data_IF_143906983793
#
_entry.id   IF_143906983793
#
_cell.length_a   1.000
_cell.length_b   1.000
_cell.length_c   1.000
_cell.angle_alpha   90.00
_cell.angle_beta   90.00
_cell.angle_gamma   90.00
#
_symmetry.space_group_name_H-M   'P 1'
#
loop_
_entity.id
_entity.type
_entity.pdbx_description
1 polymer ?
#
# COMPACT_ATOMS: atom_id res chain seq x y z
N UNK A 1 24.76 54.81 16.84
CA UNK A 1 24.05 53.43 17.01
C UNK A 1 23.75 53.07 16.19
N UNK A 2 23.81 51.92 15.63
CA UNK A 2 23.04 51.32 14.57
C UNK A 2 22.38 49.95 15.38
N UNK A 3 21.06 50.33 14.91
CA UNK A 3 20.24 49.27 15.61
C UNK A 3 19.92 47.98 15.04
N UNK A 4 20.39 46.49 15.54
CA UNK A 4 20.38 45.89 14.38
C UNK A 4 18.81 44.83 14.69
N UNK A 5 17.44 45.33 13.87
CA UNK A 5 16.56 44.37 14.02
C UNK A 5 16.74 42.94 13.29
N UNK A 6 16.80 41.95 14.51
CA UNK A 6 16.60 40.84 14.24
C UNK A 6 15.02 40.55 13.93
N UNK A 7 15.08 40.24 12.37
CA UNK A 7 13.93 39.77 11.93
C UNK A 7 13.85 38.38 11.91
N UNK A 8 12.93 37.74 12.60
CA UNK A 8 13.03 35.75 12.57
C UNK A 8 12.74 35.56 11.75
N UNK A 9 13.18 34.25 11.17
CA UNK A 9 12.95 33.97 9.84
C UNK A 9 11.58 33.04 9.47
N UNK A 10 11.15 33.53 8.28
CA UNK A 10 9.62 33.16 8.33
C UNK A 10 9.14 31.36 8.56
N UNK A 11 8.43 31.22 8.92
CA UNK A 11 8.40 29.53 9.73
C UNK A 11 8.18 28.83 7.73
N UNK A 12 8.66 27.62 7.44
CA UNK A 12 8.80 27.01 6.57
C UNK A 12 7.53 26.37 6.28
N UNK A 13 6.86 26.78 5.08
CA UNK A 13 5.66 26.29 4.51
C UNK A 13 5.65 24.43 4.51
N UNK A 14 4.05 23.89 4.72
CA UNK A 14 4.35 22.53 4.94
C UNK A 14 4.83 21.72 3.55
N UNK A 15 5.09 22.28 2.48
CA UNK A 15 6.13 21.84 1.13
C UNK A 15 7.24 21.92 1.50
N UNK A 16 8.10 22.52 2.33
CA UNK A 16 9.53 22.36 2.78
C UNK A 16 9.83 21.67 4.18
N UNK A 17 8.89 21.08 4.91
CA UNK A 17 9.01 20.28 5.57
C UNK A 17 9.15 18.82 4.70
N UNK A 18 8.19 18.67 3.85
CA UNK A 18 8.07 17.19 3.46
C UNK A 18 9.21 17.13 2.15
N UNK A 19 10.38 17.89 2.11
CA UNK A 19 11.60 18.01 0.96
C UNK A 19 12.36 17.84 1.98
N UNK A 20 12.17 18.38 3.13
CA UNK A 20 13.89 17.87 4.30
C UNK A 20 13.63 16.13 4.28
N UNK A 21 12.92 15.52 4.84
CA UNK A 21 12.73 14.26 4.57
C UNK A 21 12.92 13.31 3.79
N UNK A 22 13.03 13.79 2.38
CA UNK A 22 13.16 12.96 1.28
C UNK A 22 14.67 12.79 0.70
N UNK A 23 15.76 13.88 1.81
CA UNK A 23 16.72 13.88 1.15
C UNK A 23 17.80 12.91 1.74
N UNK A 24 18.60 12.34 1.87
CA UNK A 24 19.81 11.38 2.55
C UNK A 24 19.61 10.11 3.44
N UNK A 25 19.66 8.82 2.79
CA UNK A 25 20.16 8.09 3.00
C UNK A 25 20.31 6.76 2.16
N UNK A 26 21.19 6.52 1.76
CA UNK A 26 21.51 5.45 0.67
C UNK A 26 20.56 4.45 -0.28
N UNK A 27 20.62 4.64 -1.21
CA UNK A 27 21.02 3.75 -2.66
C UNK A 27 21.41 4.59 -3.38
N UNK A 28 22.86 4.77 -3.28
CA UNK A 28 23.55 5.46 -4.29
C UNK A 28 24.65 4.46 -4.82
N UNK A 29 24.59 3.35 -5.26
CA UNK A 29 25.51 2.38 -6.02
C UNK A 29 24.99 1.92 -7.37
N UNK A 30 24.79 2.02 -8.15
CA UNK A 30 24.48 1.33 -10.04
C UNK A 30 22.88 2.10 -10.31
N UNK A 31 22.69 3.32 -10.74
CA UNK A 31 21.83 4.06 -11.20
C UNK A 31 22.74 5.19 -12.09
N UNK A 32 24.15 4.86 -12.82
CA UNK A 32 24.73 6.18 -13.76
C UNK A 32 24.31 5.96 -14.88
N UNK A 33 23.58 5.82 -15.63
CA UNK A 33 23.30 5.76 -17.35
C UNK A 33 22.19 6.68 -17.58
N UNK A 34 22.32 8.22 -17.68
CA UNK A 34 21.44 9.06 -18.59
C UNK A 34 19.50 8.60 -18.38
N UNK A 35 19.42 9.26 -17.34
CA UNK A 35 18.20 9.74 -17.23
C UNK A 35 17.76 10.94 -17.92
N UNK A 36 17.46 10.90 -19.40
CA UNK A 36 16.57 11.43 -20.05
C UNK A 36 15.21 11.13 -19.82
N UNK A 37 14.78 12.46 -19.10
CA UNK A 37 13.39 12.70 -18.70
C UNK A 37 12.57 12.82 -20.11
N UNK A 38 11.76 11.94 -20.33
CA UNK A 38 10.65 12.02 -21.83
C UNK A 38 10.70 11.98 -22.80
N UNK A 39 11.68 10.62 -23.34
CA UNK A 39 11.58 10.08 -24.64
C UNK A 39 11.92 8.45 -24.07
N UNK A 40 11.66 7.74 -25.73
CA UNK A 40 11.11 6.19 -25.38
C UNK A 40 13.28 6.36 -25.24
N UNK A 41 13.25 5.07 -24.41
CA UNK A 41 14.42 4.15 -24.18
C UNK A 41 15.41 4.30 -25.62
N UNK A 42 16.75 4.61 -25.09
CA UNK A 42 17.57 4.77 -26.94
C UNK A 42 18.09 3.08 -26.87
N UNK A 43 18.06 2.17 -25.62
CA UNK A 43 18.76 1.52 -25.99
C UNK A 43 17.31 0.15 -25.06
N UNK A 44 16.58 -0.69 -26.08
CA UNK A 44 15.42 -1.78 -25.56
C UNK A 44 16.30 -3.00 -24.89
N UNK A 45 16.69 -3.97 -23.56
CA UNK A 45 17.09 -4.47 -23.26
C UNK A 45 16.18 -6.12 -24.40
N UNK A 46 15.86 -6.09 -25.75
CA UNK A 46 15.43 -6.85 -25.80
C UNK A 46 16.25 -8.50 -26.20
N UNK A 47 15.07 -9.81 -25.69
CA UNK A 47 15.13 -11.33 -25.68
C UNK A 47 16.00 -11.30 -26.80
N UNK A 48 17.03 -11.91 -27.05
CA UNK A 48 17.77 -11.82 -28.33
C UNK A 48 18.22 -13.09 -28.80
N UNK A 49 18.35 -14.27 -27.15
CA UNK A 49 18.60 -15.43 -27.08
C UNK A 49 17.33 -16.54 -26.68
N UNK A 50 16.75 -17.39 -27.70
CA UNK A 50 15.87 -18.61 -27.97
C UNK A 50 16.74 -19.99 -27.07
N UNK A 51 15.68 -20.45 -26.32
CA UNK A 51 16.12 -21.99 -25.95
C UNK A 51 15.00 -22.57 -26.66
N UNK A 52 15.04 -24.10 -26.95
CA UNK A 52 13.48 -25.18 -26.63
C UNK A 52 14.47 -25.63 -25.81
N UNK A 53 12.43 -26.34 -25.37
CA UNK A 53 12.40 -27.51 -24.18
C UNK A 53 11.56 -28.60 -25.10
N UNK A 54 11.79 -29.83 -25.60
CA UNK A 54 10.53 -30.78 -25.87
C UNK A 54 10.07 -31.77 -24.71
N UNK A 55 8.71 -31.32 -24.71
CA UNK A 55 8.24 -32.03 -23.76
C UNK A 55 7.31 -33.06 -24.05
N UNK A 56 6.98 -33.96 -23.22
CA UNK A 56 6.03 -35.38 -23.12
C UNK A 56 4.79 -35.34 -23.10
N UNK A 57 3.57 -35.88 -23.48
CA UNK A 57 2.65 -35.50 -23.61
C UNK A 57 1.50 -35.22 -21.78
N UNK A 58 1.78 -36.13 -21.36
CA UNK A 58 2.26 -35.53 -20.13
C UNK A 58 2.69 -34.57 -19.02
N UNK A 59 3.90 -34.53 -19.38
CA UNK A 59 4.79 -33.00 -18.87
C UNK A 59 4.18 -31.83 -19.09
N UNK A 60 3.19 -31.73 -20.23
CA UNK A 60 2.37 -30.16 -21.20
C UNK A 60 0.64 -30.41 -20.37
N UNK A 61 0.26 -31.48 -19.98
CA UNK A 61 -1.01 -31.25 -19.34
C UNK A 61 -0.45 -30.59 -17.60
N UNK A 62 0.38 -31.25 -17.54
CA UNK A 62 0.99 -30.56 -15.83
C UNK A 62 1.00 -28.71 -16.31
N UNK A 63 2.32 -28.57 -17.50
CA UNK A 63 2.52 -27.28 -17.64
C UNK A 63 1.13 -26.73 -18.21
N UNK A 64 -0.09 -26.90 -18.60
CA UNK A 64 -1.22 -25.82 -18.70
C UNK A 64 -2.01 -25.82 -17.32
N UNK A 65 -1.63 -26.90 -16.32
CA UNK A 65 -2.26 -26.75 -15.01
C UNK A 65 -2.00 -25.46 -14.33
N UNK A 66 -0.26 -25.57 -14.30
CA UNK A 66 0.18 -24.57 -14.11
C UNK A 66 0.13 -23.23 -14.62
N UNK A 67 -0.20 -23.30 -15.38
CA UNK A 67 -0.25 -22.23 -16.45
C UNK A 67 -1.91 -21.35 -15.86
N UNK A 68 -2.76 -22.43 -15.73
CA UNK A 68 -3.94 -22.00 -15.58
C UNK A 68 -4.34 -21.54 -14.27
N UNK A 69 -3.66 -21.98 -13.42
CA UNK A 69 -3.71 -21.87 -11.77
C UNK A 69 -2.57 -20.73 -11.89
N UNK A 70 -2.19 -20.33 -12.27
CA UNK A 70 -0.68 -19.16 -12.16
C UNK A 70 -0.94 -17.45 -12.91
N UNK A 71 -0.51 -16.70 -12.27
CA UNK A 71 -1.00 -15.02 -12.94
C UNK A 71 -0.24 -15.03 -14.43
N UNK A 72 0.38 -16.18 -14.87
CA UNK A 72 1.19 -15.80 -16.19
C UNK A 72 0.46 -15.96 -17.37
N UNK A 73 0.75 -14.97 -18.15
CA UNK A 73 0.33 -14.21 -19.57
C UNK A 73 0.51 -15.51 -20.29
N UNK A 74 1.87 -16.23 -20.18
CA UNK A 74 2.45 -17.17 -21.68
C UNK A 74 3.26 -17.91 -20.86
N UNK A 75 3.07 -19.13 -21.49
CA UNK A 75 4.24 -20.44 -21.16
C UNK A 75 5.87 -19.77 -20.73
N UNK A 76 6.23 -18.70 -21.77
CA UNK A 76 7.86 -18.25 -21.80
C UNK A 76 7.65 -17.00 -20.75
N UNK A 77 6.44 -16.87 -19.99
CA UNK A 77 7.15 -16.04 -18.71
C UNK A 77 7.21 -17.10 -17.47
N UNK A 78 6.00 -17.99 -17.19
CA UNK A 78 5.70 -19.38 -16.54
C UNK A 78 7.38 -19.91 -16.27
N UNK A 79 7.53 -20.37 -17.40
CA UNK A 79 9.08 -21.28 -17.37
C UNK A 79 10.49 -20.47 -17.02
N UNK A 80 10.20 -18.93 -17.37
CA UNK A 80 11.50 -18.47 -16.85
C UNK A 80 11.31 -18.09 -15.47
N UNK A 81 10.31 -17.65 -14.92
CA UNK A 81 9.94 -17.36 -13.66
C UNK A 81 10.51 -18.98 -12.79
N UNK A 82 10.19 -20.18 -13.01
CA UNK A 82 10.48 -21.35 -12.75
C UNK A 82 11.62 -21.43 -12.64
N UNK A 83 12.54 -21.57 -13.99
CA UNK A 83 13.93 -21.66 -14.21
C UNK A 83 14.90 -20.84 -13.56
N UNK A 84 14.58 -19.32 -13.86
CA UNK A 84 15.49 -18.56 -13.25
C UNK A 84 15.23 -18.29 -11.91
N UNK A 85 13.98 -17.74 -11.25
CA UNK A 85 13.67 -17.22 -9.69
C UNK A 85 13.41 -19.21 -8.97
N UNK A 86 13.54 -20.16 -9.67
CA UNK A 86 12.72 -21.24 -8.69
C UNK A 86 11.93 -20.95 -7.73
N UNK A 87 11.21 -20.06 -7.76
CA UNK A 87 9.89 -20.01 -6.52
C UNK A 87 8.92 -19.95 -7.49
N UNK A 88 8.32 -21.60 -7.48
CA UNK A 88 6.59 -21.54 -7.93
C UNK A 88 5.81 -21.14 -6.67
N UNK A 89 5.14 -19.65 -6.95
CA UNK A 89 4.17 -18.96 -6.30
C UNK A 89 2.88 -19.92 -6.99
N UNK A 90 2.35 -20.69 -6.24
CA UNK A 90 0.98 -20.71 -6.18
C UNK A 90 0.54 -19.62 -5.46
N UNK A 91 -0.66 -18.99 -6.06
CA UNK A 91 -1.16 -17.74 -5.64
C UNK A 91 -2.37 -18.75 -5.34
N UNK A 92 -2.61 -18.73 -4.30
CA UNK A 92 -4.40 -19.44 -3.91
C UNK A 92 -4.51 -17.68 -3.39
N UNK A 93 -5.04 -17.00 -4.73
CA UNK A 93 -6.09 -15.87 -4.53
C UNK A 93 -7.09 -16.48 -3.82
N UNK A 94 -7.02 -16.40 -2.22
CA UNK A 94 -8.25 -16.20 -1.92
C UNK A 94 -9.02 -14.23 -2.05
N UNK A 95 -9.46 -14.44 -2.53
CA UNK A 95 -9.75 -13.25 -3.51
C UNK A 95 -11.13 -12.79 -2.48
N UNK A 96 -11.73 -13.82 -1.92
CA UNK A 96 -12.66 -13.36 -0.67
C UNK A 96 -12.10 -12.86 0.71
N UNK A 97 -10.91 -13.66 0.97
CA UNK A 97 -10.46 -13.13 2.23
C UNK A 97 -9.65 -11.76 2.39
N UNK A 98 -9.55 -11.61 0.89
CA UNK A 98 -8.73 -10.09 0.26
C UNK A 98 -9.74 -9.04 0.30
N UNK A 99 -11.03 -8.99 -0.39
CA UNK A 99 -12.04 -8.21 -0.49
C UNK A 99 -12.60 -7.94 0.87
N UNK A 100 -12.74 -9.19 1.97
CA UNK A 100 -13.65 -9.05 3.17
C UNK A 100 -12.61 -8.17 4.43
N UNK A 101 -10.77 -8.20 4.06
CA UNK A 101 -9.94 -7.61 4.94
C UNK A 101 -9.96 -5.82 4.66
N UNK A 102 -10.56 -5.76 3.22
CA UNK A 102 -10.49 -4.35 2.45
C UNK A 102 -11.57 -3.72 3.35
N UNK A 103 -12.72 -4.43 3.25
CA UNK A 103 -14.05 -3.93 3.76
C UNK A 103 -13.86 -3.65 5.37
N UNK A 104 -13.04 -4.38 5.65
CA UNK A 104 -12.62 -4.27 7.33
C UNK A 104 -11.88 -2.82 7.69
N UNK A 105 -10.82 -2.52 7.05
CA UNK A 105 -10.04 -1.46 7.22
C UNK A 105 -10.67 -0.21 6.32
N UNK A 106 -11.68 -0.02 5.62
CA UNK A 106 -12.88 1.09 5.02
C UNK A 106 -13.87 1.23 6.27
N UNK A 107 -14.12 0.21 6.74
CA UNK A 107 -15.06 0.76 8.13
C UNK A 107 -14.16 1.29 8.96
N UNK A 108 -13.25 0.74 9.78
CA UNK A 108 -12.72 1.21 10.65
C UNK A 108 -11.46 2.82 10.41
N UNK A 109 -11.60 3.15 9.37
CA UNK A 109 -11.53 4.35 8.49
C UNK A 109 -12.40 5.02 8.81
N UNK A 110 -13.45 5.56 8.42
CA UNK A 110 -14.46 5.48 8.48
C UNK A 110 -15.03 5.80 10.21
N UNK A 111 -14.68 4.85 10.87
CA UNK A 111 -15.03 5.20 12.18
C UNK A 111 -13.86 6.32 12.59
N UNK A 112 -12.47 6.10 12.04
CA UNK A 112 -11.75 7.08 13.06
C UNK A 112 -11.73 8.06 12.38
N UNK A 113 -12.06 8.31 10.98
CA UNK A 113 -12.65 10.25 10.24
C UNK A 113 -14.06 10.91 11.59
N UNK A 114 -15.11 9.62 11.78
CA UNK A 114 -16.15 10.07 12.80
C UNK A 114 -15.48 10.81 14.32
N UNK A 115 -14.81 9.72 14.64
CA UNK A 115 -14.42 10.10 15.87
C UNK A 115 -13.35 11.45 16.04
N UNK A 116 -12.33 11.64 14.76
CA UNK A 116 -11.60 12.71 14.78
C UNK A 116 -12.50 14.23 14.50
N UNK A 117 -13.83 13.90 13.70
CA UNK A 117 -14.27 15.07 13.63
C UNK A 117 -14.63 15.31 14.61
N UNK A 118 -15.81 14.31 15.85
CA UNK A 118 -16.42 14.64 17.12
C UNK A 118 -15.05 15.40 18.09
N UNK A 119 -13.81 14.50 17.70
CA UNK A 119 -12.86 15.43 19.40
C UNK A 119 -12.55 16.62 18.46
N UNK A 120 -12.26 17.35 17.23
CA UNK A 120 -12.39 18.01 16.73
C UNK A 120 -13.25 19.08 16.96
N UNK A 121 -14.35 18.90 16.78
CA UNK A 121 -15.63 19.79 17.66
C UNK A 121 -15.75 19.81 18.73
N UNK A 122 -15.13 19.24 20.16
CA UNK A 122 -15.39 19.12 21.20
C UNK A 122 -14.34 20.24 21.35
N UNK A 123 -13.12 20.15 20.82
CA UNK A 123 -11.98 21.16 21.13
C UNK A 123 -12.31 22.16 20.40
N UNK A 124 -13.15 23.06 19.68
CA UNK A 124 -13.38 23.72 18.94
C UNK A 124 -14.13 24.34 20.28
N UNK A 125 -15.24 23.52 20.49
CA UNK A 125 -16.09 24.23 21.92
C UNK A 125 -15.80 24.70 23.06
N UNK A 126 -14.40 24.24 23.33
CA UNK A 126 -13.58 24.39 24.31
C UNK A 126 -14.69 24.00 25.66
N UNK A 127 -14.85 22.78 25.40
CA UNK A 127 -16.37 21.94 26.21
C UNK A 127 -16.07 21.48 27.63
N UNK A 128 -16.49 22.67 28.63
CA UNK A 128 -16.31 21.87 30.09
C UNK A 128 -16.96 20.87 30.26
N UNK A 129 -18.09 20.77 30.19
CA UNK A 129 -18.67 19.45 29.82
C UNK A 129 -19.50 19.18 29.09
N UNK A 130 -19.69 17.86 28.88
CA UNK A 130 -20.61 17.11 27.49
C UNK A 130 -22.46 16.96 27.92
N UNK A 131 -22.87 17.47 26.43
CA UNK A 131 -24.19 17.63 26.96
C UNK A 131 -24.65 16.27 25.99
N UNK A 132 -25.95 15.82 26.43
CA UNK A 132 -26.56 14.48 26.58
C UNK A 132 -26.73 14.09 24.94
N UNK A 133 -26.15 15.26 23.91
CA UNK A 133 -26.40 14.46 22.21
C UNK A 133 -25.11 13.90 22.25
N UNK A 134 -24.11 14.67 22.65
CA UNK A 134 -22.41 14.50 22.74
C UNK A 134 -22.09 13.30 23.56
N UNK A 135 -22.57 12.36 24.47
CA UNK A 135 -22.43 11.81 25.50
C UNK A 135 -23.03 10.51 24.36
N UNK A 136 -24.26 10.59 24.06
CA UNK A 136 -24.55 9.75 22.71
C UNK A 136 -24.41 9.35 21.48
N UNK A 137 -23.33 10.92 21.18
CA UNK A 137 -22.67 10.34 19.93
C UNK A 137 -21.17 9.30 19.70
N UNK A 138 -20.59 10.00 21.44
CA UNK A 138 -19.65 8.91 22.34
C UNK A 138 -19.84 7.78 22.32
N UNK A 139 -20.82 7.00 22.50
CA UNK A 139 -21.51 5.57 23.22
C UNK A 139 -21.60 5.39 21.51
N UNK A 140 -22.53 5.72 20.54
CA UNK A 140 -22.96 5.00 19.33
C UNK A 140 -20.78 4.89 18.75
N UNK A 141 -20.04 5.84 18.75
CA UNK A 141 -18.89 5.53 18.23
C UNK A 141 -18.59 4.56 19.13
N UNK A 142 -18.07 3.73 20.30
CA UNK A 142 -18.08 3.06 21.14
C UNK A 142 -18.39 1.57 20.70
N UNK A 143 -19.41 1.36 20.45
CA UNK A 143 -20.43 0.30 20.38
C UNK A 143 -19.64 0.29 19.03
N UNK A 144 -20.21 1.35 17.31
CA UNK A 144 -18.90 0.99 16.51
C UNK A 144 -17.66 0.35 16.46
N UNK A 145 -16.76 0.67 17.36
CA UNK A 145 -15.79 0.14 17.44
C UNK A 145 -15.97 -1.49 18.07
N UNK A 146 -16.44 -1.36 19.22
CA UNK A 146 -16.95 -3.10 19.84
C UNK A 146 -17.25 -3.62 18.53
N UNK A 147 -18.24 -3.30 17.57
CA UNK A 147 -18.88 -4.44 16.60
C UNK A 147 -17.56 -4.63 15.52
N UNK A 148 -16.87 -3.42 15.10
CA UNK A 148 -15.81 -3.80 14.13
C UNK A 148 -14.87 -5.01 14.76
N UNK A 149 -14.37 -4.38 16.36
CA UNK A 149 -13.64 -5.41 17.01
C UNK A 149 -14.40 -7.10 17.11
N UNK A 150 -15.06 -7.12 17.51
CA UNK A 150 -15.66 -8.45 17.06
C UNK A 150 -15.95 -9.21 15.88
N UNK A 151 -15.74 -8.30 14.77
CA UNK A 151 -15.65 -8.70 13.50
C UNK A 151 -14.42 -9.24 13.30
N UNK A 152 -13.34 -8.70 13.65
CA UNK A 152 -12.26 -8.50 13.32
C UNK A 152 -11.40 -10.01 14.27
N UNK A 153 -11.93 -10.04 15.36
CA UNK A 153 -11.62 -11.44 16.36
C UNK A 153 -12.52 -12.59 15.65
N UNK A 154 -13.58 -12.54 14.34
CA UNK A 154 -14.06 -13.81 14.10
C UNK A 154 -13.19 -14.22 12.84
N UNK A 155 -13.07 -12.86 12.02
CA UNK A 155 -11.78 -13.34 10.70
C UNK A 155 -10.51 -13.67 11.21
N UNK A 156 -10.24 -13.98 12.43
CA UNK A 156 -8.69 -14.41 13.07
C UNK A 156 -8.88 -15.97 13.45
N UNK A 157 -9.82 -16.13 13.92
CA UNK A 157 -10.27 -17.60 14.11
C UNK A 157 -10.50 -18.73 13.54
N UNK A 158 -11.61 -18.15 12.81
CA UNK A 158 -11.35 -19.27 11.24
C UNK A 158 -9.79 -19.01 10.38
#
# INVERSE_FOLDING_TARGET
MVSLLFTKPPCPTGNEILRSRISKKKTKLYFMKNQNKGGRPKVEDKRKIGKTIWFTESENKILTTLLTEGEYQSYNELIRDIVINKKYQVISLDSDSRIQKNILIEQTRRIGNNFNQLIKHFNEKKLDHFTKEEILALLKLLNDIKIIYERIQKTIKE
#
